data_IF_028537417817
#
_entry.id   IF_028537417817
#
_cell.length_a   1.000
_cell.length_b   1.000
_cell.length_c   1.000
_cell.angle_alpha   90.00
_cell.angle_beta   90.00
_cell.angle_gamma   90.00
#
_symmetry.space_group_name_H-M   'P 1'
#
loop_
_entity.id
_entity.type
_entity.pdbx_description
1 polymer ?
#
# COMPACT_ATOMS: atom_id res chain seq x y z
N UNK A 1 -0.53 18.61 14.17
CA UNK A 1 -0.35 18.02 13.60
C UNK A 1 -0.18 16.60 14.45
N UNK A 2 -0.92 15.46 14.42
CA UNK A 2 -1.06 13.95 15.04
C UNK A 2 -0.86 13.70 13.66
N UNK A 3 -0.19 12.03 13.98
CA UNK A 3 -0.02 11.28 12.62
C UNK A 3 -0.43 9.93 13.31
N UNK A 4 -1.43 9.21 12.83
CA UNK A 4 -1.68 8.00 13.13
C UNK A 4 -1.76 7.17 12.70
N UNK A 5 -1.30 5.65 13.08
CA UNK A 5 -1.13 4.30 11.88
C UNK A 5 -2.07 3.49 12.58
N UNK A 6 -3.18 2.89 11.44
CA UNK A 6 -3.42 1.38 11.49
C UNK A 6 -2.82 0.37 10.86
N UNK A 7 -2.45 -0.86 10.98
CA UNK A 7 -2.08 -1.80 10.26
C UNK A 7 -3.22 -3.17 11.01
N UNK A 8 -3.51 -4.12 9.98
CA UNK A 8 -4.00 -5.35 10.33
C UNK A 8 -3.53 -6.60 9.24
N UNK A 9 -2.55 -7.38 10.18
CA UNK A 9 -1.73 -8.13 9.35
C UNK A 9 -0.81 -8.17 9.12
N UNK A 10 0.52 -8.67 8.16
CA UNK A 10 1.40 -8.64 8.15
C UNK A 10 2.02 -7.90 6.80
N UNK A 11 3.05 -6.87 7.18
CA UNK A 11 3.34 -6.06 5.83
C UNK A 11 4.56 -6.32 6.11
N UNK A 12 5.56 -7.37 5.29
CA UNK A 12 7.11 -7.54 5.65
C UNK A 12 7.84 -6.52 4.44
N UNK A 13 8.55 -5.26 5.04
CA UNK A 13 8.97 -4.38 4.60
C UNK A 13 10.50 -4.33 4.23
N UNK A 14 11.33 -5.72 4.70
CA UNK A 14 12.49 -5.58 4.73
C UNK A 14 12.22 -6.73 3.45
N UNK A 15 11.36 -7.33 2.83
CA UNK A 15 11.71 -8.65 2.41
C UNK A 15 11.14 -7.80 0.79
N UNK A 16 12.36 -8.17 -0.01
CA UNK A 16 12.38 -7.46 -1.15
C UNK A 16 11.67 -8.17 -2.59
N UNK A 17 11.31 -9.68 -2.32
CA UNK A 17 10.89 -10.38 -2.60
C UNK A 17 9.20 -10.45 -2.44
N UNK A 18 8.85 -9.75 -1.19
CA UNK A 18 7.16 -9.53 -1.30
C UNK A 18 6.96 -8.35 -2.04
N UNK A 19 5.61 -8.69 -2.57
CA UNK A 19 4.52 -7.82 -3.45
C UNK A 19 4.02 -6.85 -2.80
N UNK A 20 4.37 -5.64 -2.67
CA UNK A 20 3.71 -4.66 -1.29
C UNK A 20 3.51 -3.20 -2.70
N UNK A 21 2.42 -3.23 -2.68
CA UNK A 21 1.87 -1.76 -3.53
C UNK A 21 2.19 -0.59 -1.99
N UNK A 22 2.41 0.70 -2.77
CA UNK A 22 2.57 1.97 -1.75
C UNK A 22 1.97 2.94 -2.62
N UNK A 23 1.23 3.78 -2.50
CA UNK A 23 0.65 4.80 -2.52
C UNK A 23 0.30 6.06 -1.54
N UNK A 24 0.98 6.88 -1.46
CA UNK A 24 0.73 8.71 -1.01
C UNK A 24 -0.15 9.29 -1.59
N UNK A 25 -1.17 9.86 -0.81
CA UNK A 25 -2.14 10.70 -1.20
C UNK A 25 -2.61 11.99 -0.35
N UNK A 26 -2.63 13.21 -0.91
CA UNK A 26 -3.24 14.13 -0.05
C UNK A 26 -4.41 14.37 0.27
N UNK A 27 -4.91 14.39 1.15
CA UNK A 27 -6.85 14.67 1.42
C UNK A 27 -6.44 16.28 1.61
N UNK A 28 -7.71 17.35 1.41
CA UNK A 28 -7.56 18.50 1.56
C UNK A 28 -9.03 18.36 1.96
N UNK A 29 -9.04 19.11 3.48
CA UNK A 29 -10.02 19.25 4.20
C UNK A 29 -10.41 20.51 4.82
N UNK A 30 -11.43 21.47 5.36
CA UNK A 30 -11.46 22.58 5.71
C UNK A 30 -10.83 23.20 6.54
N UNK A 31 -10.17 22.28 7.27
CA UNK A 31 -9.04 23.00 8.26
C UNK A 31 -7.79 22.70 7.71
N UNK A 32 -7.89 22.21 6.24
CA UNK A 32 -6.26 22.30 6.06
C UNK A 32 -5.83 20.92 5.27
N UNK A 33 -4.76 19.91 5.33
CA UNK A 33 -3.69 19.21 4.13
C UNK A 33 -3.67 18.30 5.25
N UNK A 34 -4.49 17.10 4.73
CA UNK A 34 -3.97 15.49 5.57
C UNK A 34 -3.08 14.51 4.62
N UNK A 35 -1.73 13.99 5.17
CA UNK A 35 -1.17 13.50 4.51
C UNK A 35 -1.22 11.93 5.19
N UNK A 36 -1.65 11.30 3.76
CA UNK A 36 -2.13 9.66 3.85
C UNK A 36 -1.03 8.94 3.14
N UNK A 37 -0.43 7.96 3.86
CA UNK A 37 0.20 6.93 3.37
C UNK A 37 -0.48 5.38 3.35
N UNK A 38 -0.12 4.76 2.51
CA UNK A 38 -1.22 3.54 2.55
C UNK A 38 0.50 2.13 1.93
N UNK A 39 -0.06 1.24 2.85
CA UNK A 39 0.87 0.17 1.75
C UNK A 39 -0.05 -1.22 1.90
N UNK A 40 0.01 -1.93 1.25
CA UNK A 40 -1.18 -2.97 0.78
C UNK A 40 0.27 -4.23 0.43
N UNK A 41 0.22 -5.50 1.42
CA UNK A 41 0.78 -6.60 1.15
C UNK A 41 0.02 -7.46 0.51
N UNK A 42 0.11 -8.03 -0.73
CA UNK A 42 -0.79 -8.86 -2.03
C UNK A 42 0.10 -10.17 -1.67
N UNK A 43 -0.67 -11.45 -1.29
CA UNK A 43 -0.15 -13.11 -1.38
C UNK A 43 -0.28 -13.84 -2.39
N UNK A 44 -1.29 -13.19 -3.44
CA UNK A 44 -1.34 -13.88 -4.66
C UNK A 44 -1.42 -13.04 -5.62
N UNK A 45 0.67 -13.21 -6.44
CA UNK A 45 0.55 -13.27 -7.62
C UNK A 45 0.44 -14.51 -8.38
N UNK A 46 -0.31 -14.60 -8.88
CA UNK A 46 -0.67 -15.50 -10.06
C UNK A 46 -0.45 -14.31 -11.31
N UNK A 47 0.81 -14.62 -11.49
CA UNK A 47 1.49 -14.72 -12.98
C UNK A 47 0.12 -15.45 -13.80
N UNK A 48 -0.72 -15.30 -14.12
CA UNK A 48 -1.43 -15.43 -15.41
C UNK A 48 -0.62 -15.20 -16.57
N UNK A 49 0.41 -15.95 -17.30
CA UNK A 49 1.30 -15.46 -18.37
C UNK A 49 0.28 -16.34 -19.10
N UNK A 50 -0.29 -14.99 -20.38
CA UNK A 50 -1.42 -15.96 -20.84
C UNK A 50 -0.52 -16.17 -21.77
N UNK A 51 -0.34 -17.42 -22.38
CA UNK A 51 0.16 -17.49 -23.30
C UNK A 51 -0.81 -17.71 -24.63
N UNK A 52 -0.82 -16.39 -25.64
CA UNK A 52 -2.09 -16.63 -26.77
C UNK A 52 -1.08 -16.11 -27.60
N UNK A 53 -0.81 -17.52 -28.52
CA UNK A 53 -0.47 -17.61 -30.22
C UNK A 53 0.02 -16.14 -30.55
#
# INVERSE_FOLDING_TARGET
ARTEWLRKGQVPLQSLSANIDYCCRTAKTIYGILGIKIWIFQTNVTHATTQKN
#
